data_IF_476756810020
#
_entry.id   IF_476756810020
#
_cell.length_a   1.000
_cell.length_b   1.000
_cell.length_c   1.000
_cell.angle_alpha   90.00
_cell.angle_beta   90.00
_cell.angle_gamma   90.00
#
_symmetry.space_group_name_H-M   'P 1'
#
loop_
_entity.id
_entity.type
_entity.pdbx_description
1 polymer ?
#
# COMPACT_ATOMS: atom_id res chain seq x y z
N UNK A 1 2.25 2.64 -9.46
CA UNK A 1 1.61 1.04 -9.72
C UNK A 1 0.14 1.77 -10.36
N UNK A 2 0.06 0.27 -10.63
CA UNK A 2 -1.45 0.53 -12.11
C UNK A 2 -2.74 0.59 -10.95
N UNK A 3 -4.05 0.50 -10.76
CA UNK A 3 -5.01 0.57 -10.43
C UNK A 3 -5.05 -0.96 -10.39
N UNK A 4 -5.56 -1.50 -8.85
CA UNK A 4 -5.13 -2.88 -8.77
C UNK A 4 -5.99 -3.40 -7.08
N UNK A 5 -5.76 -4.78 -7.54
CA UNK A 5 -5.56 -5.23 -6.31
C UNK A 5 -4.00 -6.35 -5.85
N UNK A 6 -3.23 -5.63 -5.25
CA UNK A 6 -2.17 -6.37 -5.04
C UNK A 6 -1.64 -7.31 -3.24
N UNK A 7 -0.75 -8.08 -3.36
CA UNK A 7 -0.47 -8.73 -1.96
C UNK A 7 0.99 -8.79 -1.76
N UNK A 8 1.67 -8.74 -0.82
CA UNK A 8 2.51 -8.82 -0.19
C UNK A 8 2.94 -9.60 0.52
N UNK A 9 3.58 -10.60 0.81
CA UNK A 9 4.47 -11.95 1.48
C UNK A 9 4.44 -10.88 2.79
N UNK A 10 4.71 -11.69 4.05
CA UNK A 10 5.25 -11.54 5.46
C UNK A 10 6.28 -10.96 5.02
N UNK A 11 6.39 -9.67 6.02
CA UNK A 11 7.62 -9.18 6.24
C UNK A 11 7.46 -8.54 7.55
N UNK A 12 8.03 -8.25 8.50
CA UNK A 12 8.31 -7.30 9.76
C UNK A 12 8.51 -6.28 9.85
N UNK A 13 7.67 -5.98 9.90
CA UNK A 13 7.58 -4.10 9.94
C UNK A 13 7.18 -3.39 8.57
N UNK A 14 6.81 -4.02 7.77
CA UNK A 14 5.65 -3.68 6.19
C UNK A 14 4.67 -2.79 7.18
N UNK A 15 4.92 -1.72 6.94
CA UNK A 15 4.47 -0.51 6.74
C UNK A 15 3.91 -0.04 5.10
N UNK A 16 2.55 0.47 4.97
CA UNK A 16 1.90 0.98 3.84
C UNK A 16 0.96 2.10 4.01
N UNK A 17 0.66 2.61 2.91
CA UNK A 17 -0.49 3.60 2.70
C UNK A 17 -1.21 4.14 1.28
N UNK A 18 -2.17 4.45 1.60
CA UNK A 18 -2.54 4.62 0.16
C UNK A 18 -3.36 6.12 0.02
N UNK A 19 -3.10 7.02 -0.43
CA UNK A 19 -3.52 8.22 -0.72
C UNK A 19 -3.81 8.51 -1.71
N UNK A 20 -4.90 9.86 -1.57
CA UNK A 20 -6.00 10.29 -2.39
C UNK A 20 -5.15 10.96 -3.33
N UNK A 21 -3.96 11.88 -2.82
CA UNK A 21 -3.01 12.28 -3.56
C UNK A 21 -1.24 12.51 -3.43
N UNK A 22 -0.69 12.89 -4.46
CA UNK A 22 1.13 12.32 -4.35
C UNK A 22 1.60 13.44 -2.71
N UNK A 23 1.08 14.18 -2.30
CA UNK A 23 1.76 15.32 -1.83
C UNK A 23 2.32 14.68 -0.20
N UNK A 24 1.55 13.90 0.06
CA UNK A 24 2.46 12.71 1.07
C UNK A 24 2.03 13.31 2.42
N UNK A 25 1.00 14.49 2.77
CA UNK A 25 0.60 15.16 3.99
C UNK A 25 -0.69 14.21 4.54
N UNK A 26 -0.43 13.75 5.46
CA UNK A 26 -1.29 12.35 5.71
C UNK A 26 -2.65 12.70 6.16
N UNK A 27 -3.07 14.01 5.58
CA UNK A 27 -4.29 14.66 6.11
C UNK A 27 -4.88 14.14 4.69
N UNK A 28 -4.53 13.48 3.91
CA UNK A 28 -5.03 12.66 3.07
C UNK A 28 -4.78 11.08 2.54
N UNK A 29 -5.02 10.44 3.83
CA UNK A 29 -4.46 9.29 4.10
C UNK A 29 -5.76 8.25 3.80
N UNK A 30 -5.70 7.49 2.55
CA UNK A 30 -7.07 6.75 2.88
C UNK A 30 -7.12 5.49 3.78
N UNK A 31 -5.77 4.98 3.73
CA UNK A 31 -5.25 3.50 4.83
C UNK A 31 -3.64 3.81 5.34
N UNK A 32 -3.54 3.61 6.60
CA UNK A 32 -2.16 3.60 6.81
C UNK A 32 -2.04 2.13 7.49
N UNK A 33 -0.91 1.18 7.22
CA UNK A 33 -1.13 -0.13 8.31
C UNK A 33 0.18 -0.61 8.44
N UNK A 34 0.79 -0.92 9.78
CA UNK A 34 1.76 -1.73 10.04
C UNK A 34 1.33 -3.11 10.47
N UNK A 35 1.73 -4.45 9.70
CA UNK A 35 1.75 -5.67 9.75
C UNK A 35 2.87 -6.43 9.92
N UNK A 36 2.74 -7.24 10.48
CA UNK A 36 3.63 -8.69 10.99
C UNK A 36 3.43 -9.78 10.10
N UNK A 37 2.64 -9.70 8.79
CA UNK A 37 2.21 -10.54 8.06
C UNK A 37 2.06 -10.61 6.78
N UNK A 38 1.08 -11.40 6.21
CA UNK A 38 1.19 -10.56 4.75
C UNK A 38 -0.01 -9.98 4.66
N UNK A 39 0.00 -8.52 3.62
CA UNK A 39 -1.22 -7.93 3.82
C UNK A 39 -1.58 -7.49 2.03
N UNK A 40 -2.49 -6.99 1.90
CA UNK A 40 -3.13 -6.79 0.63
C UNK A 40 -3.88 -5.35 0.41
N UNK A 41 -3.79 -4.50 -0.52
CA UNK A 41 -4.26 -3.69 -1.00
C UNK A 41 -5.06 -3.36 -2.05
N UNK A 42 -5.88 -2.37 -2.19
CA UNK A 42 -6.31 -2.18 -3.31
C UNK A 42 -6.48 -0.49 -3.72
N UNK A 43 -5.48 -0.72 -5.10
CA UNK A 43 -5.34 0.90 -5.65
C UNK A 43 -6.19 1.25 -6.19
N UNK A 44 -6.70 2.19 -6.48
CA UNK A 44 -7.97 3.10 -7.62
C UNK A 44 -7.06 3.90 -8.52
N UNK A 45 -7.26 4.16 -9.55
CA UNK A 45 -6.95 5.77 -10.30
C UNK A 45 -7.04 7.01 -9.54
N UNK A 46 -5.63 7.04 -9.49
CA UNK A 46 -5.71 8.62 -8.89
C UNK A 46 -4.80 8.53 -7.94
N UNK A 47 -4.99 7.48 -7.21
CA UNK A 47 -4.22 7.03 -5.36
C UNK A 47 -3.07 6.52 -6.01
N UNK A 48 -1.80 7.21 -4.97
CA UNK A 48 -0.83 6.89 -4.42
C UNK A 48 -0.48 5.92 -3.90
N UNK A 49 0.43 5.15 -4.13
CA UNK A 49 0.72 4.07 -3.13
C UNK A 49 2.56 4.28 -2.42
N UNK A 50 2.17 4.21 -0.89
CA UNK A 50 3.78 4.17 -0.41
C UNK A 50 3.55 2.77 0.54
N UNK A 51 5.29 2.27 0.33
CA UNK A 51 5.75 1.25 0.99
C UNK A 51 6.81 1.39 1.41
N UNK A 52 7.11 1.18 2.76
CA UNK A 52 8.48 0.50 3.43
C UNK A 52 8.55 -0.27 4.36
N UNK A 53 9.48 -1.00 3.96
CA UNK A 53 10.15 -1.99 4.65
C UNK A 53 8.98 -3.36 4.26
N UNK A 54 8.23 -3.34 3.48
CA UNK A 54 7.29 -4.64 3.17
C UNK A 54 8.58 -5.33 2.18
N UNK A 55 7.53 -6.49 1.63
CA UNK A 55 8.24 -7.32 0.44
C UNK A 55 7.65 -6.69 -0.86
N UNK A 56 7.74 -7.62 -1.75
CA UNK A 56 6.99 -6.87 -2.76
C UNK A 56 5.50 -7.16 -3.05
N UNK A 57 5.44 -6.25 -3.55
CA UNK A 57 3.78 -6.18 -4.01
C UNK A 57 3.46 -6.57 -5.27
N UNK A 58 2.51 -7.94 -5.36
CA UNK A 58 2.18 -8.62 -6.16
C UNK A 58 0.77 -8.62 -7.16
N UNK A 59 0.79 -7.58 -7.89
CA UNK A 59 -0.85 -7.78 -8.93
C UNK A 59 -1.57 -8.94 -8.48
N UNK A 60 -2.76 -9.22 -8.10
CA UNK A 60 -3.40 -10.18 -8.18
C UNK A 60 -4.58 -10.43 -9.53
N UNK A 61 -4.72 -11.20 -10.07
CA UNK A 61 -5.39 -11.53 -11.59
C UNK A 61 -7.30 -11.57 -10.96
#
# INVERSE_FOLDING_TARGET
MEPGFYKTSDRKGCCYAVNADANGNGNNLESDNITSGPATVTVSAGEYFETAGCADWILQP
#
